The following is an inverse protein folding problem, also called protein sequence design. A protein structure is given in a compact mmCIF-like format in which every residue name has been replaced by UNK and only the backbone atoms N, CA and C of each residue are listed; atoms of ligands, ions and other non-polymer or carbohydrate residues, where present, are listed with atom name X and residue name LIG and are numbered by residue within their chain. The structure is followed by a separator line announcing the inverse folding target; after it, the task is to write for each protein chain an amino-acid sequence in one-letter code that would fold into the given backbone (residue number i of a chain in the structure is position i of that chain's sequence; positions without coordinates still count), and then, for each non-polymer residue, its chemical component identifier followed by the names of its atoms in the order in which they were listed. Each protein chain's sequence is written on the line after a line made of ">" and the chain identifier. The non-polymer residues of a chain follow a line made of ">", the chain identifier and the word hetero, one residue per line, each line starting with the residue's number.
data_IF_886596873329
#
_entry.id   IF_886596873329
#
_cell.length_a   1.000
_cell.length_b   1.000
_cell.length_c   1.000
_cell.angle_alpha   90.00
_cell.angle_beta   90.00
_cell.angle_gamma   90.00
#
_symmetry.space_group_name_H-M   'P 1'
#
loop_
_entity.id
_entity.type
_entity.pdbx_description
1 polymer ?
#
# COMPACT_ATOMS: atom_id res chain seq x y z
N UNK A 1 -10.56 -10.09 14.23
CA UNK A 1 -10.72 -8.84 13.21
C UNK A 1 -11.50 -8.58 12.39
N UNK A 2 -12.27 -9.18 12.03
CA UNK A 2 -13.36 -9.35 11.25
C UNK A 2 -14.64 -8.33 12.16
N UNK A 3 -14.62 -8.82 13.27
CA UNK A 3 -15.87 -8.15 14.08
C UNK A 3 -15.13 -6.86 14.51
N UNK A 4 -13.72 -6.47 14.67
CA UNK A 4 -13.50 -5.06 14.72
C UNK A 4 -13.40 -4.42 13.55
N UNK A 5 -13.62 -4.75 12.61
CA UNK A 5 -13.90 -3.48 11.14
C UNK A 5 -15.55 -3.96 11.13
N UNK A 6 -16.10 -4.88 11.49
CA UNK A 6 -17.82 -4.77 11.17
C UNK A 6 -18.74 -4.00 12.39
N UNK A 7 -18.24 -4.54 13.61
CA UNK A 7 -18.68 -3.60 14.44
C UNK A 7 -18.46 -2.06 15.07
N UNK A 8 -17.02 -2.01 15.31
CA UNK A 8 -16.42 -1.06 15.85
C UNK A 8 -15.61 -0.16 14.45
N UNK A 9 -15.81 -0.33 12.99
CA UNK A 9 -15.39 0.48 12.13
C UNK A 9 -13.87 0.75 12.06
N UNK A 10 -12.92 -0.24 12.85
CA UNK A 10 -11.32 -0.33 12.81
C UNK A 10 -11.25 -0.46 11.27
N UNK A 11 -10.22 0.01 11.06
CA UNK A 11 -9.37 0.13 9.58
C UNK A 11 -8.09 -0.54 9.72
N UNK A 12 -8.17 -1.68 8.96
CA UNK A 12 -7.09 -2.58 9.39
C UNK A 12 -6.02 -2.49 7.98
N UNK A 13 -4.53 -2.07 8.12
CA UNK A 13 -3.91 -2.34 6.75
C UNK A 13 -2.89 -3.19 6.89
N UNK A 14 -2.41 -3.83 6.47
CA UNK A 14 -1.24 -4.83 6.36
C UNK A 14 -0.57 -5.05 4.73
N UNK A 15 0.92 -5.17 5.35
CA UNK A 15 1.64 -5.31 4.09
C UNK A 15 1.38 -7.08 3.57
N UNK A 16 1.65 -6.92 2.27
CA UNK A 16 1.36 -8.33 1.08
C UNK A 16 2.74 -9.18 0.99
N UNK A 17 4.00 -8.83 1.67
CA UNK A 17 5.00 -9.58 1.79
C UNK A 17 5.76 -9.47 1.04
N UNK A 18 7.46 -9.92 1.36
CA UNK A 18 8.24 -9.54 0.58
C UNK A 18 9.00 -11.03 -0.06
N UNK A 19 8.21 -11.66 -0.40
CA UNK A 19 8.28 -12.60 -1.18
C UNK A 19 7.88 -12.88 -3.10
N UNK A 20 7.91 -11.62 -2.99
CA UNK A 20 8.19 -11.65 -4.77
C UNK A 20 9.51 -11.76 -5.52
N UNK A 21 9.79 -11.90 -6.98
CA UNK A 21 8.89 -11.20 -7.46
C UNK A 21 7.83 -12.85 -8.42
N UNK A 22 7.27 -13.75 -7.48
CA UNK A 22 6.93 -14.85 -8.07
C UNK A 22 5.59 -14.46 -7.56
N UNK A 23 4.32 -14.72 -8.29
CA UNK A 23 3.04 -14.96 -8.80
C UNK A 23 2.29 -15.78 -7.35
N UNK A 24 1.54 -15.22 -7.05
CA UNK A 24 0.96 -15.96 -5.82
C UNK A 24 1.82 -16.16 -4.56
N UNK A 25 2.50 -15.47 -4.21
CA UNK A 25 3.31 -15.26 -3.19
C UNK A 25 2.43 -14.84 -1.92
N UNK A 26 1.64 -14.06 -2.08
CA UNK A 26 0.52 -13.79 -0.51
C UNK A 26 0.14 -15.05 0.41
N UNK A 27 1.15 -15.05 1.79
CA UNK A 27 0.80 -15.83 2.28
C UNK A 27 0.40 -15.53 4.02
N UNK A 28 0.47 -14.60 4.17
CA UNK A 28 0.36 -13.65 5.61
C UNK A 28 -0.76 -13.45 5.69
N UNK A 29 -1.53 -13.61 4.78
CA UNK A 29 -3.04 -12.60 5.07
C UNK A 29 -4.06 -13.87 5.34
N UNK A 30 -5.05 -14.13 6.24
CA UNK A 30 -6.07 -14.71 6.41
C UNK A 30 -7.34 -14.48 5.28
N UNK A 31 -7.51 -15.95 4.73
CA UNK A 31 -8.51 -15.95 3.59
C UNK A 31 -9.83 -15.03 3.98
N UNK A 32 -10.31 -15.65 5.15
CA UNK A 32 -11.72 -15.10 5.80
C UNK A 32 -11.91 -13.55 5.45
N UNK A 33 -10.66 -12.83 5.88
CA UNK A 33 -10.42 -11.14 6.32
C UNK A 33 -10.10 -10.36 4.76
N UNK A 34 -9.80 -11.30 4.15
CA UNK A 34 -9.41 -10.48 2.46
C UNK A 34 -9.82 -9.10 2.29
N UNK A 35 -11.30 -9.36 2.20
CA UNK A 35 -12.26 -8.84 1.96
C UNK A 35 -12.60 -7.22 2.00
N UNK A 36 -12.11 -7.60 3.45
CA UNK A 36 -12.22 -6.68 4.70
C UNK A 36 -10.98 -5.71 4.86
N UNK A 37 -9.64 -6.24 4.84
CA UNK A 37 -8.46 -5.22 5.13
C UNK A 37 -7.66 -4.67 3.91
N UNK A 38 -7.25 -3.80 3.92
CA UNK A 38 -6.06 -3.05 2.87
C UNK A 38 -4.88 -3.93 2.88
N UNK A 39 -4.63 -4.59 1.83
CA UNK A 39 -3.43 -5.02 1.56
C UNK A 39 -2.29 -4.51 1.04
N UNK A 40 -0.98 -4.30 1.48
CA UNK A 40 -0.55 -2.93 0.79
C UNK A 40 0.46 -3.54 -0.19
N UNK A 41 0.69 -3.38 -1.18
CA UNK A 41 2.20 -3.88 -1.98
C UNK A 41 2.97 -2.59 -2.09
N UNK A 42 4.33 -2.88 -2.69
CA UNK A 42 5.15 -1.78 -2.61
C UNK A 42 5.83 -1.62 -4.32
N UNK A 43 5.63 -0.06 -4.34
CA UNK A 43 5.69 0.29 -5.43
C UNK A 43 7.01 1.36 -5.27
N UNK A 44 8.11 0.92 -6.57
CA UNK A 44 8.86 2.26 -6.80
C UNK A 44 8.75 3.53 -6.91
N UNK A 45 8.79 4.64 -6.81
CA UNK A 45 8.67 6.05 -6.97
C UNK A 45 9.58 6.27 -7.95
N UNK A 46 8.99 6.97 -9.31
CA UNK A 46 9.27 7.41 -10.40
C UNK A 46 10.94 8.53 -10.41
N UNK A 47 10.86 9.18 -9.17
CA UNK A 47 11.67 10.09 -8.99
C UNK A 47 13.04 9.41 -8.32
N UNK A 48 13.42 8.28 -7.99
CA UNK A 48 14.28 7.23 -7.13
C UNK A 48 14.62 6.22 -7.98
N UNK A 49 13.97 5.93 -9.43
CA UNK A 49 13.80 5.09 -10.49
C UNK A 49 15.10 5.50 -11.14
N UNK A 50 15.78 6.73 -11.25
CA UNK A 50 16.09 7.43 -12.32
C UNK A 50 18.26 7.11 -11.79
N UNK A 51 17.90 7.28 -10.49
CA UNK A 51 19.25 7.04 -9.70
C UNK A 51 19.95 5.65 -10.06
N UNK A 52 19.35 4.40 -9.86
CA UNK A 52 19.62 3.14 -9.48
C UNK A 52 19.09 2.00 -10.41
N UNK A 53 19.96 1.86 -11.49
CA UNK A 53 19.74 0.25 -12.21
C UNK A 53 18.52 0.49 -13.56
N UNK A 54 17.31 1.68 -13.46
CA UNK A 54 16.62 1.69 -14.10
C UNK A 54 16.55 2.83 -14.97
N UNK A 55 17.61 3.35 -15.74
CA UNK A 55 17.56 4.06 -16.62
C UNK A 55 16.49 4.36 -17.66
N UNK A 56 16.29 2.94 -18.06
CA UNK A 56 15.52 2.42 -19.46
C UNK A 56 14.62 2.56 -19.41
N UNK A 57 13.24 2.61 -18.23
CA UNK A 57 11.83 2.36 -18.30
C UNK A 57 11.90 3.71 -18.61
N UNK A 58 11.29 4.16 -19.75
CA UNK A 58 10.62 5.39 -20.39
C UNK A 58 9.36 5.77 -19.83
N UNK A 59 8.83 4.86 -18.69
CA UNK A 59 7.14 5.59 -18.12
C UNK A 59 7.71 5.86 -16.65
N UNK A 60 6.94 7.43 -16.48
CA UNK A 60 7.15 7.82 -15.50
C UNK A 60 6.07 7.12 -14.16
N UNK A 61 5.31 5.69 -14.74
CA UNK A 61 4.66 5.31 -13.82
C UNK A 61 5.72 4.83 -13.03
N UNK A 62 5.04 4.40 -11.49
CA UNK A 62 5.44 3.67 -10.39
C UNK A 62 5.68 2.28 -10.74
N UNK A 63 6.37 1.78 -10.61
CA UNK A 63 6.28 0.21 -10.93
C UNK A 63 6.15 -0.90 -9.54
N UNK A 64 6.20 -1.65 -9.63
CA UNK A 64 6.06 -2.88 -8.29
C UNK A 64 7.21 -2.80 -8.45
N UNK A 65 7.67 -2.83 -6.80
CA UNK A 65 8.74 -3.38 -6.69
C UNK A 65 9.31 -4.86 -6.80
N UNK A 66 10.50 -5.68 -6.91
CA UNK A 66 10.90 -6.96 -7.17
C UNK A 66 10.29 -7.90 -6.38
N UNK A 67 10.63 -7.09 -5.00
CA UNK A 67 9.92 -8.19 -3.55
C UNK A 67 9.15 -8.11 -3.41
N UNK A 68 8.07 -6.81 -3.72
CA UNK A 68 6.41 -6.84 -3.04
C UNK A 68 6.16 -8.34 -3.56
N UNK A 69 5.25 -9.02 -2.82
CA UNK A 69 4.39 -10.33 -2.82
C UNK A 69 3.56 -9.82 -4.13
N UNK A 70 2.88 -11.03 -4.71
CA UNK A 70 2.05 -11.23 -5.67
C UNK A 70 1.01 -11.63 -5.71
N UNK A 71 -0.44 -11.54 -6.02
CA UNK A 71 -1.18 -12.43 -6.26
C UNK A 71 -0.98 -12.93 -7.41
N UNK A 72 -2.23 -13.84 -7.72
CA UNK A 72 -3.29 -14.48 -6.92
C UNK A 72 -3.39 -14.89 -5.86
N UNK A 73 -4.29 -14.73 -5.06
CA UNK A 73 -4.11 -15.87 -3.70
C UNK A 73 -4.55 -16.71 -4.44
N UNK A 74 -3.95 -18.37 -3.58
CA UNK A 74 -3.70 -19.40 -3.89
C UNK A 74 -4.95 -19.71 -3.73
N UNK A 75 -5.72 -19.04 -2.89
CA UNK A 75 -6.90 -19.95 -1.78
C UNK A 75 -8.51 -19.63 -2.89
N UNK A 76 -8.65 -17.98 -3.43
CA UNK A 76 -9.86 -17.82 -3.99
C UNK A 76 -9.82 -17.19 -5.56
N UNK A 77 -8.94 -17.00 -5.95
CA UNK A 77 -7.67 -16.73 -7.04
C UNK A 77 -7.89 -14.98 -7.40
N UNK A 78 -8.25 -14.30 -6.31
CA UNK A 78 -8.67 -12.95 -6.13
C UNK A 78 -6.78 -12.30 -5.99
N UNK A 79 -7.08 -10.89 -6.60
CA UNK A 79 -5.76 -9.81 -7.27
C UNK A 79 -4.61 -10.20 -5.28
N UNK A 80 -5.47 -10.32 -4.20
CA UNK A 80 -4.64 -10.33 -2.89
C UNK A 80 -4.04 -9.10 -2.39
N UNK A 81 -3.35 -8.37 -3.44
CA UNK A 81 -3.22 -6.95 -2.88
C UNK A 81 -4.17 -5.52 -3.73
N UNK A 82 -4.57 -4.91 -2.67
CA UNK A 82 -5.55 -3.88 -2.73
C UNK A 82 -5.16 -2.51 -4.02
N UNK A 83 -3.85 -2.13 -3.18
CA UNK A 83 -3.07 -1.06 -3.96
C UNK A 83 -1.88 -0.82 -3.71
N UNK A 84 -1.00 -0.02 -4.08
CA UNK A 84 0.71 -0.22 -4.05
C UNK A 84 0.82 1.43 -3.61
N UNK A 85 1.90 0.93 -2.76
CA UNK A 85 2.27 2.34 -2.03
C UNK A 85 3.98 2.77 -1.83
N UNK A 86 4.49 3.21 -1.74
CA UNK A 86 5.43 3.53 -1.87
C UNK A 86 6.23 2.55 -0.74
N UNK A 87 6.93 2.06 -0.59
CA UNK A 87 8.00 0.66 0.37
C UNK A 87 9.40 0.68 -0.35
N UNK A 88 9.72 1.48 -1.76
CA UNK A 88 11.20 0.89 -1.86
C UNK A 88 12.09 2.41 -1.33
N UNK A 89 13.39 2.59 -1.01
CA UNK A 89 14.10 3.54 -0.88
C UNK A 89 13.73 4.43 0.48
N UNK A 90 13.02 4.19 1.19
CA UNK A 90 12.17 4.27 2.23
C UNK A 90 13.67 4.32 3.83
N UNK A 91 13.50 6.37 3.68
CA UNK A 91 14.44 6.35 4.72
C UNK A 91 13.91 6.49 6.09
N UNK A 92 14.31 5.64 7.16
CA UNK A 92 13.86 5.93 8.42
C UNK A 92 15.07 6.52 9.39
N UNK A 93 14.55 7.55 10.05
CA UNK A 93 15.53 8.19 11.17
C UNK A 93 14.80 8.00 12.21
N UNK A 94 16.36 6.76 12.61
CA UNK A 94 16.05 6.13 14.19
C UNK A 94 16.35 7.25 14.79
N UNK A 95 15.29 7.49 16.26
CA UNK A 95 15.80 8.19 17.65
C UNK A 95 17.13 7.59 18.00
N UNK A 96 17.06 6.54 18.01
CA UNK A 96 18.05 6.06 18.91
C UNK A 96 19.14 5.44 18.52
N UNK A 97 19.63 5.40 17.06
CA UNK A 97 21.01 6.12 16.67
C UNK A 97 21.60 7.25 16.12
N UNK A 98 22.57 8.06 17.29
CA UNK A 98 23.36 8.91 17.23
C UNK A 98 24.06 9.51 15.49
N UNK A 99 23.57 8.30 14.95
CA UNK A 99 25.06 8.38 13.74
C UNK A 99 24.09 9.34 12.56
N UNK A 100 24.46 10.45 12.26
CA UNK A 100 24.10 10.89 11.08
C UNK A 100 24.30 10.22 9.66
N UNK A 101 23.56 8.85 9.57
CA UNK A 101 23.79 7.81 8.43
C UNK A 101 22.36 7.62 8.63
N UNK A 102 21.05 8.36 7.68
CA UNK A 102 20.17 7.79 7.86
C UNK A 102 20.22 6.27 6.55
N UNK A 103 19.53 5.55 7.45
CA UNK A 103 19.01 3.88 6.60
C UNK A 103 18.39 3.95 6.02
N UNK A 104 18.32 3.23 4.71
CA UNK A 104 17.43 3.24 3.81
C UNK A 104 16.80 1.74 3.60
N UNK A 105 15.13 1.86 3.83
CA UNK A 105 14.81 0.27 3.97
C UNK A 105 13.84 -0.17 2.91
N UNK A 106 13.90 -1.14 2.55
CA UNK A 106 13.31 -1.56 0.92
C UNK A 106 12.48 -2.60 1.62
N UNK A 107 11.03 -2.37 1.97
CA UNK A 107 10.31 -3.73 2.07
C UNK A 107 8.36 -2.83 2.17
N UNK A 108 7.50 -4.14 1.97
CA UNK A 108 6.32 -3.98 2.27
C UNK A 108 6.05 -3.34 3.48
N UNK A 109 6.29 -3.92 4.61
CA UNK A 109 6.83 -3.29 5.90
C UNK A 109 6.85 -1.79 5.83
N UNK A 110 7.17 -0.67 4.57
CA UNK A 110 7.36 0.57 4.69
C UNK A 110 5.86 1.04 3.97
N UNK A 111 5.72 0.43 2.78
CA UNK A 111 4.69 0.55 2.32
C UNK A 111 3.55 0.43 3.00
N UNK A 112 2.98 -0.09 3.68
CA UNK A 112 1.71 -0.14 5.01
C UNK A 112 2.00 0.83 6.11
N UNK A 113 2.30 1.08 6.73
CA UNK A 113 2.52 2.85 7.21
C UNK A 113 2.28 3.96 6.31
N UNK A 114 2.81 4.23 5.51
CA UNK A 114 2.33 4.90 4.29
C UNK A 114 1.24 5.29 3.86
N UNK A 115 0.55 3.77 3.28
CA UNK A 115 -0.92 3.83 3.49
C UNK A 115 -1.88 4.15 4.13
N UNK A 116 -0.89 3.45 5.31
CA UNK A 116 -2.12 3.74 6.31
C UNK A 116 -2.36 5.75 6.91
N UNK A 117 -1.13 5.74 6.75
CA UNK A 117 -1.11 7.48 6.86
C UNK A 117 -2.21 8.19 5.54
N UNK A 118 -1.95 8.20 4.69
CA UNK A 118 -2.52 8.08 4.01
C UNK A 118 -4.36 8.23 3.70
N UNK A 119 -4.48 7.23 4.13
CA UNK A 119 -5.92 6.48 4.66
C UNK A 119 -6.46 7.55 6.05
N UNK A 120 -5.80 7.81 7.02
CA UNK A 120 -5.85 8.68 7.95
C UNK A 120 -6.33 10.34 7.58
N UNK A 121 -5.70 10.75 6.64
CA UNK A 121 -5.91 12.07 6.03
C UNK A 121 -6.88 11.80 4.90
N UNK A 122 -6.97 10.64 4.72
CA UNK A 122 -8.51 10.92 3.76
C UNK A 122 -9.80 10.46 4.78
N UNK A 123 -9.45 9.84 5.76
CA UNK A 123 -10.52 10.17 6.94
C UNK A 123 -10.99 11.29 7.55
N UNK A 124 -9.42 11.48 8.05
CA UNK A 124 -9.43 13.05 8.32
C UNK A 124 -10.59 14.33 7.57
N UNK A 125 -10.41 13.78 6.30
CA UNK A 125 -11.25 14.91 5.29
C UNK A 125 -12.92 14.43 5.14
N UNK A 126 -12.98 13.11 5.32
CA UNK A 126 -14.47 13.13 5.26
C UNK A 126 -15.06 13.28 6.55
N UNK A 127 -14.41 13.08 8.09
CA UNK A 127 -14.83 13.58 8.98
C UNK A 127 -15.19 15.31 8.93
N UNK A 128 -13.85 15.88 8.29
CA UNK A 128 -14.28 17.44 7.88
C UNK A 128 -15.58 17.96 7.29
N UNK A 129 -15.69 17.26 6.36
CA UNK A 129 -17.15 17.55 5.74
C UNK A 129 -18.41 16.85 6.23
N UNK A 130 -18.38 16.34 7.59
CA UNK A 130 -19.66 15.58 7.92
C UNK A 130 -20.18 14.05 6.86
N UNK A 131 -19.35 13.31 6.11
CA UNK A 131 -19.11 12.46 5.12
C UNK A 131 -19.41 11.22 6.50
N UNK A 132 -20.00 10.54 5.83
CA UNK A 132 -19.81 8.92 6.86
C UNK A 132 -19.57 8.12 6.03
N UNK A 133 -18.27 8.02 6.44
CA UNK A 133 -17.42 6.57 6.06
C UNK A 133 -17.18 5.41 6.32
N UNK A 134 -17.29 4.39 6.19
CA UNK A 134 -16.85 2.81 6.88
C UNK A 134 -15.77 1.96 5.71
N UNK A 135 -15.26 1.35 6.51
CA UNK A 135 -14.01 0.72 6.11
C UNK A 135 -14.29 0.10 4.78
N UNK A 136 -15.60 -0.42 4.32
CA UNK A 136 -16.35 -0.83 3.44
C UNK A 136 -16.20 -0.28 2.22
N UNK A 137 -17.40 1.13 2.39
CA UNK A 137 -17.23 2.11 1.51
C UNK A 137 -15.91 2.67 1.44
N UNK A 138 -15.08 2.84 2.34
CA UNK A 138 -13.60 3.13 1.86
C UNK A 138 -13.10 2.34 0.59
N UNK A 139 -12.86 1.22 0.99
CA UNK A 139 -11.77 0.07 -0.05
C UNK A 139 -12.51 0.13 -0.96
N UNK A 140 -14.15 0.26 -1.63
CA UNK A 140 -14.75 0.07 -2.12
C UNK A 140 -14.58 1.86 -3.34
N UNK A 141 -14.46 2.57 -2.31
CA UNK A 141 -14.10 4.14 -3.28
C UNK A 141 -12.86 3.69 -4.08
N UNK A 142 -11.82 3.35 -3.10
CA UNK A 142 -10.28 3.15 -3.84
C UNK A 142 -10.64 2.07 -5.34
N UNK A 143 -11.62 0.88 -5.18
CA UNK A 143 -11.79 0.15 -6.18
C UNK A 143 -12.61 0.72 -7.18
N UNK A 144 -13.67 1.75 -7.02
CA UNK A 144 -13.68 2.71 -8.47
C UNK A 144 -12.94 3.26 -8.47
N UNK A 145 -12.14 4.02 -8.07
CA UNK A 145 -11.18 5.02 -8.81
C UNK A 145 -10.43 4.69 -9.87
N UNK A 146 -10.19 2.98 -9.98
CA UNK A 146 -9.11 2.50 -10.94
C UNK A 146 -10.07 2.34 -11.77
N UNK A 147 -11.29 2.34 -12.11
CA UNK A 147 -12.19 2.36 -13.07
C UNK A 147 -12.78 4.27 -14.03
N UNK A 148 -12.87 4.86 -12.90
CA UNK A 148 -13.00 5.95 -13.48
C UNK A 148 -12.34 7.16 -13.32
N UNK A 149 -11.67 7.44 -12.97
CA UNK A 149 -10.28 8.45 -12.89
C UNK A 149 -8.73 8.07 -13.09
N UNK A 150 -8.85 7.16 -13.85
CA UNK A 150 -7.30 6.62 -14.35
C UNK A 150 -5.97 7.45 -14.32
N UNK A 151 -6.35 9.23 -14.66
CA UNK A 151 -5.52 9.77 -15.31
C UNK A 151 -4.76 11.25 -14.13
N UNK A 152 -5.63 11.12 -13.33
CA UNK A 152 -5.21 12.31 -11.91
C UNK A 152 -4.58 11.55 -10.44
N UNK A 153 -3.45 11.28 -11.10
CA UNK A 153 -2.15 10.73 -9.34
C UNK A 153 -1.78 12.16 -9.36
N UNK A 154 -2.22 13.39 -8.21
CA UNK A 154 -1.75 14.53 -7.94
C UNK A 154 -1.24 13.87 -7.09
N UNK A 155 0.25 13.89 -7.30
CA UNK A 155 0.98 13.98 -6.09
C UNK A 155 1.46 15.41 -5.43
N UNK A 156 1.14 15.14 -3.92
CA UNK A 156 0.93 15.77 -3.21
C UNK A 156 2.39 15.78 -2.78
N UNK A 157 2.98 16.74 -3.12
CA UNK A 157 4.56 17.39 -2.98
C UNK A 157 4.65 17.99 -1.50
#
# INVERSE_FOLDING_TARGET
>A
MKELVEKYGVIIVKSAGNNGPIYSSINNIPQKIHEIIFVIGSCDTSERVETNLHKNIKNNLPSISLFSSQGPLTTNGSTGVTFLAPGYGIIEKSKYFSDNNPAVYNATSMSAPNAAGAIACLISGFKANNILITPFKLKFLWLIRLFFYPKKIVAIH
#
